data_IF_204273207573
#
_entry.id   IF_204273207573
#
_cell.length_a   1.000
_cell.length_b   1.000
_cell.length_c   1.000
_cell.angle_alpha   90.00
_cell.angle_beta   90.00
_cell.angle_gamma   90.00
#
_symmetry.space_group_name_H-M   'P 1'
#
loop_
_entity.id
_entity.type
_entity.pdbx_description
1 polymer ?
#
# COMPACT_ATOMS: atom_id res chain seq x y z
N UNK A 1 20.50 -12.03 2.88
CA UNK A 1 19.84 -11.17 1.92
C UNK A 1 19.15 -9.95 2.16
N UNK A 2 19.19 -8.88 1.12
CA UNK A 2 18.22 -7.36 1.51
C UNK A 2 17.16 -7.50 1.48
N UNK A 3 16.31 -7.27 2.15
CA UNK A 3 14.63 -7.09 2.30
C UNK A 3 14.15 -6.66 1.14
N UNK A 4 13.82 -6.69 -0.25
CA UNK A 4 13.15 -6.04 -1.18
C UNK A 4 11.97 -5.22 -0.75
N UNK A 5 11.19 -5.35 0.18
CA UNK A 5 10.17 -4.28 0.51
C UNK A 5 10.63 -3.42 1.12
N UNK A 6 11.88 -3.02 1.58
CA UNK A 6 12.53 -1.71 1.91
C UNK A 6 12.23 -1.16 0.93
N UNK A 7 12.46 -1.46 -0.69
CA UNK A 7 12.83 -0.73 -1.56
C UNK A 7 11.55 0.15 -2.11
N UNK A 8 10.54 -0.41 -1.69
CA UNK A 8 9.30 0.72 -2.32
C UNK A 8 8.77 1.84 -0.89
N UNK A 9 10.00 2.25 -0.22
CA UNK A 9 10.19 3.09 0.39
C UNK A 9 10.88 4.60 -0.82
N UNK A 10 11.56 3.77 -1.45
CA UNK A 10 11.97 4.73 -2.86
C UNK A 10 10.70 5.60 -3.21
N UNK A 11 9.63 4.66 -3.24
CA UNK A 11 7.87 5.41 -3.50
C UNK A 11 7.95 6.73 -3.09
N UNK A 12 8.18 7.24 -2.21
CA UNK A 12 8.08 8.23 -0.96
C UNK A 12 8.63 9.23 -1.46
N UNK A 13 10.03 8.95 -2.44
CA UNK A 13 10.30 10.25 -2.88
C UNK A 13 9.84 11.26 -4.16
N UNK A 14 8.67 10.61 -4.32
CA UNK A 14 7.05 10.83 -5.32
C UNK A 14 6.85 11.94 -4.16
N UNK A 15 6.41 11.79 -3.05
CA UNK A 15 5.97 12.55 -2.17
C UNK A 15 7.13 14.58 -2.22
N UNK A 16 7.63 14.27 -3.07
CA UNK A 16 8.89 15.94 -2.70
C UNK A 16 8.41 16.13 -4.06
N UNK A 17 7.12 15.65 -4.94
CA UNK A 17 6.45 16.53 -6.10
C UNK A 17 5.45 17.48 -5.43
N UNK A 18 5.06 17.14 -4.23
CA UNK A 18 3.86 18.22 -3.44
C UNK A 18 3.90 19.52 -3.49
N UNK A 19 5.26 19.75 -3.04
CA UNK A 19 5.66 21.49 -3.10
C UNK A 19 5.26 21.88 -4.56
N UNK A 20 5.41 21.19 -5.54
CA UNK A 20 5.37 21.89 -7.09
C UNK A 20 3.96 22.01 -7.35
N UNK A 21 3.12 22.31 -6.62
CA UNK A 21 1.49 23.10 -6.64
C UNK A 21 1.66 23.88 -7.72
N UNK A 22 2.59 25.04 -7.47
CA UNK A 22 2.56 25.95 -8.36
C UNK A 22 2.19 25.98 -10.02
N UNK A 23 2.52 24.17 -10.43
CA UNK A 23 2.78 23.58 -11.89
C UNK A 23 1.05 22.99 -12.05
N UNK A 24 0.60 23.12 -11.34
CA UNK A 24 -0.89 21.94 -11.40
C UNK A 24 -1.67 21.47 -10.11
N UNK A 25 -2.65 21.05 -9.42
CA UNK A 25 -3.30 20.36 -8.55
C UNK A 25 -2.50 18.84 -8.63
N UNK A 26 -1.48 19.16 -7.94
CA UNK A 26 -0.24 17.75 -7.41
C UNK A 26 -0.75 17.54 -6.42
N UNK A 27 -1.51 18.16 -5.41
CA UNK A 27 -1.57 18.23 -4.09
C UNK A 27 -1.36 16.83 -3.46
N UNK A 28 -1.76 15.90 -4.14
CA UNK A 28 -2.12 14.32 -4.17
C UNK A 28 -0.47 13.30 -3.88
N UNK A 29 0.40 14.11 -4.40
CA UNK A 29 1.81 13.60 -4.45
C UNK A 29 2.18 13.48 -2.64
N UNK A 30 1.69 14.75 -2.34
CA UNK A 30 1.99 13.99 -0.18
C UNK A 30 1.80 12.73 0.29
N UNK A 31 0.90 12.14 -0.54
CA UNK A 31 0.33 10.47 0.13
C UNK A 31 1.54 10.04 -0.29
N UNK A 32 2.29 9.95 -0.97
CA UNK A 32 3.40 9.22 -1.37
C UNK A 32 4.44 8.99 0.02
N UNK A 33 4.45 10.08 1.16
CA UNK A 33 5.41 9.80 2.18
C UNK A 33 5.34 8.71 2.74
N UNK A 34 4.12 8.41 2.95
CA UNK A 34 3.75 7.16 3.91
C UNK A 34 4.39 5.80 3.50
N UNK A 35 4.88 5.90 1.89
CA UNK A 35 5.73 4.80 1.54
C UNK A 35 7.16 4.85 2.51
N UNK A 36 7.96 5.89 2.94
CA UNK A 36 8.91 5.90 3.45
C UNK A 36 8.58 5.05 4.92
N UNK A 37 7.51 4.39 5.17
CA UNK A 37 7.22 3.44 6.45
C UNK A 37 7.90 2.49 5.99
N UNK A 38 7.78 1.85 4.87
CA UNK A 38 9.20 0.68 4.19
C UNK A 38 10.04 0.68 4.46
N UNK A 39 10.84 1.79 4.67
CA UNK A 39 12.35 1.77 4.73
C UNK A 39 12.40 1.28 6.58
N UNK A 40 11.52 0.71 7.32
CA UNK A 40 11.78 0.39 8.41
C UNK A 40 11.79 -1.18 8.62
N UNK A 41 11.42 -1.76 6.76
CA UNK A 41 11.76 -3.41 6.69
C UNK A 41 13.38 -3.79 6.22
N UNK A 42 13.47 -2.71 6.13
CA UNK A 42 15.65 -2.97 5.94
C UNK A 42 16.24 -3.52 6.90
N UNK A 43 15.71 -3.01 7.96
CA UNK A 43 16.39 -4.01 9.10
C UNK A 43 16.09 -5.74 9.55
N UNK A 44 15.09 -5.80 8.61
CA UNK A 44 14.01 -7.18 8.98
C UNK A 44 14.46 -7.96 8.03
N UNK A 45 15.31 -9.58 8.64
CA UNK A 45 15.54 -10.56 7.92
C UNK A 45 14.48 -10.60 7.22
N UNK A 46 14.68 -11.47 5.72
CA UNK A 46 13.15 -11.77 4.63
C UNK A 46 13.42 -13.33 5.09
N UNK A 47 13.43 -14.01 6.12
CA UNK A 47 13.08 -14.89 5.88
C UNK A 47 12.04 -15.38 5.12
N UNK A 48 11.92 -17.06 5.12
CA UNK A 48 11.02 -18.11 3.62
C UNK A 48 9.54 -17.44 4.55
N UNK A 49 9.20 -17.42 6.04
CA UNK A 49 7.77 -17.16 6.63
C UNK A 49 7.28 -15.54 6.41
N UNK A 50 7.90 -14.69 6.27
CA UNK A 50 8.36 -13.77 6.30
C UNK A 50 7.59 -13.13 4.94
N UNK A 51 8.36 -13.57 4.00
CA UNK A 51 8.38 -13.98 2.17
C UNK A 51 7.05 -14.14 2.21
N UNK A 52 6.73 -15.80 2.74
CA UNK A 52 5.27 -16.06 2.60
C UNK A 52 3.69 -14.75 2.81
N UNK A 53 4.43 -14.71 4.22
CA UNK A 53 3.11 -13.47 4.99
C UNK A 53 3.28 -12.46 3.73
N UNK A 54 3.97 -11.76 3.04
CA UNK A 54 4.01 -10.52 2.47
C UNK A 54 3.23 -11.04 0.97
N UNK A 55 3.70 -12.45 0.92
CA UNK A 55 2.97 -12.70 -0.61
C UNK A 55 1.39 -12.94 -0.05
N UNK A 56 1.13 -13.66 0.93
CA UNK A 56 -0.36 -13.85 1.17
C UNK A 56 -0.46 -12.13 1.39
N UNK A 57 -0.38 -11.45 2.31
CA UNK A 57 -1.01 -10.06 1.92
C UNK A 57 -0.86 -9.27 0.73
N UNK A 58 -0.25 -9.38 0.06
CA UNK A 58 -0.19 -8.61 -1.41
C UNK A 58 -1.54 -9.35 -2.49
N UNK A 59 -1.08 -11.33 -2.53
CA UNK A 59 -2.32 -11.46 -2.80
C UNK A 59 -3.77 -11.24 -2.39
N UNK A 60 -4.05 -10.83 -0.98
CA UNK A 60 -5.44 -10.25 -0.44
C UNK A 60 -5.65 -9.12 -0.95
N UNK A 61 -4.33 -8.07 -0.93
CA UNK A 61 -4.72 -6.71 -1.56
C UNK A 61 -4.68 -6.68 -2.92
N UNK A 62 -4.15 -7.61 -3.86
CA UNK A 62 -4.54 -7.30 -5.51
C UNK A 62 -5.84 -7.96 -5.44
N UNK A 63 -6.64 -8.83 -5.02
CA UNK A 63 -7.86 -9.17 -4.91
C UNK A 63 -9.08 -7.72 -4.75
N UNK A 64 -8.68 -7.14 -3.78
CA UNK A 64 -9.24 -6.15 -3.51
C UNK A 64 -8.96 -4.74 -4.69
N UNK A 65 -8.04 -5.06 -4.74
CA UNK A 65 -7.67 -3.83 -5.73
C UNK A 65 -8.69 -4.42 -7.34
N UNK A 66 -8.10 -5.76 -7.71
CA UNK A 66 -9.43 -5.99 -9.18
C UNK A 66 -10.96 -5.67 -8.94
N UNK A 67 -11.14 -5.87 -7.38
CA UNK A 67 -12.73 -5.73 -7.47
C UNK A 67 -12.95 -4.29 -7.44
N UNK A 68 -12.63 -3.50 -6.59
CA UNK A 68 -12.21 -1.75 -6.82
C UNK A 68 -12.24 -1.07 -8.17
N UNK A 69 -10.95 -1.50 -9.06
CA UNK A 69 -10.76 -1.48 -10.03
C UNK A 69 -11.74 -1.62 -11.34
N UNK A 70 -12.99 -2.76 -11.03
CA UNK A 70 -13.65 -2.81 -11.71
C UNK A 70 -15.11 -1.92 -11.72
N UNK A 71 -14.94 -1.48 -9.95
CA UNK A 71 -16.30 -0.81 -9.77
C UNK A 71 -15.64 0.48 -10.22
N UNK A 72 -14.21 1.25 -10.40
CA UNK A 72 -13.64 2.33 -10.91
C UNK A 72 -13.46 2.37 -12.42
N UNK A 73 -14.04 1.53 -12.81
CA UNK A 73 -13.95 0.75 -14.67
C UNK A 73 -15.16 1.00 -14.65
N UNK A 74 -16.46 0.65 -14.19
CA UNK A 74 -17.92 1.03 -14.22
C UNK A 74 -17.98 1.89 -13.85
N UNK A 75 -18.06 2.78 -12.96
CA UNK A 75 -17.97 3.85 -12.71
C UNK A 75 -17.98 5.10 -13.92
N UNK A 76 -16.69 5.23 -14.53
CA UNK A 76 -16.38 5.73 -15.54
C UNK A 76 -17.28 5.52 -16.31
N UNK A 77 -18.20 4.35 -17.08
CA UNK A 77 -19.00 4.03 -18.07
C UNK A 77 -20.12 4.37 -17.46
N UNK A 78 -20.53 4.80 -16.60
CA UNK A 78 -22.13 4.68 -15.68
C UNK A 78 -22.14 6.25 -15.19
N UNK A 79 -21.28 7.00 -15.16
CA UNK A 79 -21.27 8.32 -14.32
C UNK A 79 -20.55 8.88 -15.21
N UNK A 80 -21.15 10.36 -15.46
CA UNK A 80 -20.62 11.57 -16.10
C UNK A 80 -20.34 12.72 -14.88
N UNK A 81 -19.86 12.58 -13.61
CA UNK A 81 -19.70 13.14 -12.68
C UNK A 81 -18.33 12.54 -12.39
N UNK A 82 -17.70 13.88 -12.38
CA UNK A 82 -15.92 13.74 -12.36
C UNK A 82 -15.84 13.33 -10.59
N UNK A 83 -16.66 14.03 -9.65
CA UNK A 83 -16.78 13.89 -8.51
C UNK A 83 -16.71 12.78 -8.08
N UNK A 84 -17.85 11.71 -8.25
CA UNK A 84 -18.19 10.24 -8.38
C UNK A 84 -16.93 9.39 -8.93
N UNK A 85 -16.41 9.53 -10.03
CA UNK A 85 -15.10 8.68 -10.50
C UNK A 85 -13.87 9.01 -9.61
N UNK A 86 -13.57 10.44 -9.15
CA UNK A 86 -12.58 10.90 -7.94
C UNK A 86 -12.52 9.93 -6.97
N UNK A 87 -13.87 10.00 -6.29
CA UNK A 87 -14.07 9.17 -4.95
C UNK A 87 -13.65 7.46 -5.46
N UNK A 88 -13.99 6.92 -6.59
CA UNK A 88 -13.47 5.83 -7.07
C UNK A 88 -12.24 5.26 -7.29
N UNK A 89 -11.26 6.31 -7.58
CA UNK A 89 -10.05 6.21 -7.98
C UNK A 89 -9.06 6.51 -6.57
N UNK A 90 -9.79 6.84 -5.55
CA UNK A 90 -9.24 7.15 -4.20
C UNK A 90 -9.56 6.02 -3.74
N UNK A 91 -10.92 5.41 -3.40
CA UNK A 91 -10.95 3.87 -2.64
C UNK A 91 -9.81 2.84 -3.62
N UNK A 92 -10.22 2.77 -4.90
CA UNK A 92 -9.14 1.76 -5.50
C UNK A 92 -8.03 1.77 -5.21
N UNK A 93 -7.33 2.77 -4.60
CA UNK A 93 -5.80 3.06 -4.55
C UNK A 93 -5.35 2.61 -2.69
N UNK A 94 -6.17 3.12 -2.34
CA UNK A 94 -6.12 3.72 -0.67
C UNK A 94 -6.90 1.86 0.56
N UNK A 95 -7.76 1.21 -0.16
CA UNK A 95 -8.13 -0.16 0.00
C UNK A 95 -7.53 -1.05 -0.28
N UNK A 96 -6.81 -1.22 -1.07
CA UNK A 96 -5.55 -2.17 -1.55
C UNK A 96 -4.90 -2.11 -0.70
N UNK A 97 -4.31 -0.74 -0.48
CA UNK A 97 -2.71 -0.46 0.04
C UNK A 97 -3.08 -0.49 1.66
N UNK A 98 -4.41 -0.35 2.31
CA UNK A 98 -4.68 -0.42 4.07
C UNK A 98 -4.94 -2.35 3.89
N UNK A 99 -5.29 -3.08 3.00
CA UNK A 99 -5.56 -4.00 2.73
C UNK A 99 -4.47 -4.91 3.36
N UNK A 100 -3.24 -4.55 2.60
CA UNK A 100 -1.46 -5.41 2.31
C UNK A 100 -0.95 -4.72 3.82
N UNK A 101 -0.75 -3.43 4.20
CA UNK A 101 -0.64 -2.88 5.42
C UNK A 101 -1.06 -3.60 7.02
N UNK A 102 -2.52 -3.76 6.72
CA UNK A 102 -2.98 -4.42 7.89
C UNK A 102 -2.67 -5.77 7.72
N UNK A 103 -2.87 -6.69 7.07
CA UNK A 103 -2.49 -8.39 6.75
C UNK A 103 -0.78 -8.08 7.30
N UNK A 104 0.15 -7.18 6.91
CA UNK A 104 1.21 -7.42 6.89
C UNK A 104 1.77 -7.30 8.47
N UNK A 105 1.06 -6.26 8.81
CA UNK A 105 0.75 -5.90 10.54
C UNK A 105 0.47 -6.97 11.11
N UNK A 106 -0.68 -7.37 11.11
CA UNK A 106 -1.02 -8.15 11.60
C UNK A 106 -0.37 -9.85 12.00
N UNK A 107 0.24 -9.89 10.62
CA UNK A 107 1.20 -11.09 10.72
C UNK A 107 2.59 -10.90 11.18
N UNK A 108 2.93 -9.98 11.35
CA UNK A 108 4.23 -9.22 12.04
C UNK A 108 4.49 -9.71 13.45
N UNK A 109 2.86 -9.08 14.08
CA UNK A 109 2.04 -9.01 15.32
C UNK A 109 2.15 -10.78 15.98
N UNK A 110 1.56 -11.43 15.24
CA UNK A 110 1.42 -12.94 15.73
C UNK A 110 2.70 -13.77 15.54
N UNK A 111 3.37 -13.45 14.58
CA UNK A 111 5.35 -14.03 14.91
C UNK A 111 5.75 -13.94 16.12
N UNK A 112 5.53 -12.42 16.41
CA UNK A 112 6.11 -11.43 18.11
C UNK A 112 5.48 -11.88 19.27
N UNK A 113 4.42 -12.40 18.98
CA UNK A 113 3.79 -13.08 19.81
C UNK A 113 4.34 -15.15 19.90
N UNK A 114 4.26 -14.97 18.95
CA UNK A 114 4.70 -16.93 19.00
C UNK A 114 6.05 -16.57 19.42
N UNK A 115 6.76 -16.11 19.54
CA UNK A 115 8.33 -16.02 20.17
C UNK A 115 8.47 -15.78 21.24
N UNK A 116 7.44 -15.37 21.94
CA UNK A 116 7.31 -15.14 23.40
C UNK A 116 6.96 -15.80 23.74
N UNK A 117 5.56 -16.58 23.63
CA UNK A 117 5.52 -17.69 23.98
C UNK A 117 6.07 -19.24 24.39
N UNK A 118 7.15 -19.05 23.03
CA UNK A 118 8.58 -20.08 23.24
C UNK A 118 9.25 -20.30 23.71
N UNK A 119 9.21 -19.26 24.98
CA UNK A 119 10.61 -18.79 25.55
C UNK A 119 10.12 -19.12 27.04
#
# INVERSE_FOLDING_TARGET
MKNKLSYLGFIGFLGFLGPFTFLGDISWAYYFFGFFFFFSYAKVVPDELFMLHVRIAATRAFFVAIVLGSLLLLSVFIFESLHIIRFFVIISVFFPLGTFLINLEIFERREKKGMQDAT
#
